data_IF_913190783151
#
_entry.id   IF_913190783151
#
_cell.length_a   1.000
_cell.length_b   1.000
_cell.length_c   1.000
_cell.angle_alpha   90.00
_cell.angle_beta   90.00
_cell.angle_gamma   90.00
#
_symmetry.space_group_name_H-M   'P 1'
#
loop_
_entity.id
_entity.type
_entity.pdbx_description
1 polymer ?
#
# COMPACT_ATOMS: atom_id res chain seq x y z
N UNK A 1 -19.14 3.55 -18.54
CA UNK A 1 -17.58 3.24 -18.90
C UNK A 1 -17.30 4.26 -19.98
N UNK A 2 -16.20 4.27 -20.12
CA UNK A 2 -15.15 5.63 -21.07
C UNK A 2 -14.12 5.02 -21.32
N UNK A 3 -13.50 4.64 -22.84
CA UNK A 3 -12.53 4.36 -23.14
C UNK A 3 -12.15 5.63 -23.84
N UNK A 4 -11.23 5.96 -23.66
CA UNK A 4 -10.09 7.05 -24.18
C UNK A 4 -8.90 6.57 -24.78
N UNK A 5 -8.19 7.46 -26.43
CA UNK A 5 -7.13 6.96 -27.50
C UNK A 5 -7.25 8.01 -27.31
N UNK A 6 -5.51 8.10 -27.37
CA UNK A 6 -4.76 9.59 -27.50
C UNK A 6 -3.65 8.46 -28.12
N UNK A 7 -3.24 9.61 -29.13
CA UNK A 7 -2.08 9.30 -29.66
C UNK A 7 -1.07 10.52 -29.45
N UNK A 8 -0.09 10.07 -29.16
CA UNK A 8 1.39 11.13 -29.06
C UNK A 8 2.77 10.48 -29.44
N UNK A 9 3.60 11.36 -29.80
CA UNK A 9 4.73 10.45 -30.09
C UNK A 9 4.74 9.34 -30.71
N UNK A 10 3.98 9.18 -31.67
CA UNK A 10 4.18 7.71 -32.37
C UNK A 10 3.68 6.88 -31.78
N UNK A 11 2.86 7.24 -30.50
CA UNK A 11 2.31 5.87 -29.59
C UNK A 11 0.89 5.96 -29.30
N UNK A 12 0.00 4.87 -28.92
CA UNK A 12 -0.69 4.88 -28.78
C UNK A 12 -1.22 4.80 -27.00
N UNK A 13 -2.00 5.41 -26.41
CA UNK A 13 -2.09 5.51 -25.11
C UNK A 13 -3.49 5.08 -25.15
N UNK A 14 -3.96 3.85 -24.43
CA UNK A 14 -6.04 3.18 -24.07
C UNK A 14 -5.72 4.11 -22.35
N UNK A 15 -6.57 4.84 -21.66
CA UNK A 15 -7.34 5.18 -20.78
C UNK A 15 -8.58 4.63 -20.87
N UNK A 16 -8.70 3.43 -19.74
CA UNK A 16 -9.97 2.93 -19.46
C UNK A 16 -10.75 3.58 -18.00
N UNK A 17 -11.78 3.97 -17.77
CA UNK A 17 -12.38 4.44 -16.88
C UNK A 17 -14.03 4.19 -16.72
N UNK A 18 -14.57 3.66 -15.41
CA UNK A 18 -15.80 3.34 -15.66
C UNK A 18 -16.31 3.07 -13.60
N UNK A 19 -17.73 3.09 -13.25
CA UNK A 19 -17.95 2.91 -12.04
C UNK A 19 -17.26 1.42 -11.75
N UNK A 20 -17.10 1.48 -10.96
CA UNK A 20 -16.22 0.17 -9.82
C UNK A 20 -17.28 -0.62 -9.69
N UNK A 21 -18.84 -0.43 -9.12
CA UNK A 21 -19.49 -1.36 -8.58
C UNK A 21 -20.29 -1.88 -9.94
N UNK A 22 -20.43 -0.97 -11.20
CA UNK A 22 -20.64 -1.77 -11.86
C UNK A 22 -19.89 -2.41 -13.04
N UNK A 23 -18.43 -2.08 -12.98
CA UNK A 23 -17.27 -2.92 -13.78
C UNK A 23 -16.17 -3.14 -13.06
N UNK A 24 -16.23 -4.36 -11.88
CA UNK A 24 -15.44 -4.07 -10.39
C UNK A 24 -13.72 -4.76 -11.39
N UNK A 25 -13.49 -5.24 -12.52
CA UNK A 25 -12.86 -6.14 -12.89
C UNK A 25 -12.14 -5.03 -14.02
N UNK A 26 -12.70 -3.78 -14.58
CA UNK A 26 -11.90 -2.94 -15.36
C UNK A 26 -10.17 -3.38 -15.94
N UNK A 27 -9.40 -3.87 -14.67
CA UNK A 27 -8.26 -4.26 -15.18
C UNK A 27 -7.95 -5.46 -15.80
N UNK A 28 -9.11 -6.06 -15.60
CA UNK A 28 -9.29 -7.81 -16.16
C UNK A 28 -9.29 -7.22 -17.98
N UNK A 29 -10.18 -5.93 -18.35
CA UNK A 29 -10.45 -5.61 -19.77
C UNK A 29 -9.18 -4.98 -20.04
N UNK A 30 -8.34 -4.57 -19.17
CA UNK A 30 -6.85 -3.19 -19.79
C UNK A 30 -6.08 -4.47 -19.90
N UNK A 31 -6.04 -5.28 -19.50
CA UNK A 31 -5.13 -6.77 -19.64
C UNK A 31 -5.94 -7.73 -21.40
N UNK A 32 -6.39 -7.54 -21.15
CA UNK A 32 -7.51 -8.04 -22.47
C UNK A 32 -6.66 -7.05 -23.48
N UNK A 33 -7.06 -6.24 -23.68
CA UNK A 33 -6.85 -5.53 -25.09
C UNK A 33 -5.17 -5.59 -25.21
N UNK A 34 -4.13 -5.45 -24.10
CA UNK A 34 -2.57 -5.45 -24.47
C UNK A 34 -2.38 -7.28 -25.18
N UNK A 35 -3.44 -8.09 -24.41
CA UNK A 35 -3.36 -9.31 -25.38
C UNK A 35 -3.93 -9.23 -26.33
N UNK A 36 -4.51 -8.48 -26.88
CA UNK A 36 -5.48 -8.79 -28.55
C UNK A 36 -4.43 -8.10 -29.15
N UNK A 37 -3.78 -6.95 -29.05
CA UNK A 37 -2.73 -6.89 -29.83
C UNK A 37 -1.61 -7.51 -29.93
N UNK A 38 -1.38 -7.92 -28.75
CA UNK A 38 0.16 -9.60 -29.08
C UNK A 38 -0.79 -10.31 -29.83
N UNK A 39 -1.50 -10.84 -29.75
CA UNK A 39 -2.92 -11.65 -30.77
C UNK A 39 -2.23 -11.34 -32.34
N UNK A 40 -3.11 -10.05 -32.39
CA UNK A 40 -2.83 -9.14 -33.62
C UNK A 40 -1.56 -9.15 -34.26
N UNK A 41 -0.40 -8.72 -33.39
CA UNK A 41 1.03 -8.55 -33.99
C UNK A 41 1.42 -9.65 -34.49
N UNK A 42 0.99 -11.03 -33.76
CA UNK A 42 1.72 -12.49 -34.02
C UNK A 42 0.90 -12.59 -35.16
N UNK A 43 -0.21 -12.75 -35.19
CA UNK A 43 -0.83 -13.15 -36.31
C UNK A 43 -0.50 -12.17 -37.95
N UNK A 44 -0.33 -11.24 -37.70
CA UNK A 44 0.47 -10.67 -39.11
C UNK A 44 2.18 -10.20 -39.36
N UNK A 45 2.55 -11.36 -38.71
CA UNK A 45 4.29 -11.43 -38.11
C UNK A 45 4.99 -10.03 -38.35
N UNK A 46 4.11 -9.14 -37.40
CA UNK A 46 5.11 -7.63 -36.83
C UNK A 46 5.98 -8.39 -35.69
N UNK A 47 7.06 -8.12 -36.03
CA UNK A 47 8.19 -8.13 -35.13
C UNK A 47 7.63 -7.29 -34.12
N UNK A 48 8.11 -7.62 -32.81
CA UNK A 48 7.51 -7.02 -31.65
C UNK A 48 8.91 -6.26 -31.44
N UNK A 49 8.47 -4.80 -31.56
CA UNK A 49 10.04 -3.99 -31.11
C UNK A 49 10.21 -4.45 -29.92
N UNK A 50 11.50 -4.13 -29.38
CA UNK A 50 12.01 -4.82 -28.17
C UNK A 50 11.64 -3.96 -27.30
N UNK A 51 10.76 -4.52 -25.86
CA UNK A 51 10.15 -3.41 -25.01
C UNK A 51 11.37 -2.81 -24.00
N UNK A 52 11.35 -1.38 -23.96
CA UNK A 52 12.20 -1.04 -23.25
C UNK A 52 11.26 -1.56 -21.56
N UNK A 53 11.98 -2.23 -21.29
CA UNK A 53 11.98 -2.71 -19.72
C UNK A 53 11.18 -1.15 -19.05
N UNK A 54 10.07 -0.97 -18.44
CA UNK A 54 10.10 -0.23 -17.47
C UNK A 54 9.76 -0.78 -16.23
N UNK A 55 10.40 -0.33 -15.67
CA UNK A 55 10.71 -0.69 -13.70
C UNK A 55 9.78 0.43 -13.27
N UNK A 56 8.94 -1.26 -13.04
CA UNK A 56 7.23 -0.49 -12.25
C UNK A 56 7.81 -0.34 -10.98
N UNK A 57 8.21 0.50 -10.35
CA UNK A 57 8.47 0.54 -8.87
C UNK A 57 7.58 -0.36 -7.94
N UNK A 58 8.27 -1.60 -7.90
CA UNK A 58 7.71 -1.98 -6.87
C UNK A 58 8.00 -1.59 -5.23
N UNK A 59 6.63 -1.00 -5.06
CA UNK A 59 6.04 -0.64 -3.53
C UNK A 59 6.46 -1.59 -2.85
N UNK A 60 7.50 -1.37 -2.24
CA UNK A 60 7.76 -2.09 -1.41
C UNK A 60 6.97 -2.37 -0.11
N UNK A 61 6.49 -3.59 -0.04
CA UNK A 61 6.38 -3.31 1.58
C UNK A 61 6.75 -3.25 2.74
N UNK A 62 5.89 -2.14 3.49
CA UNK A 62 6.36 -1.58 4.99
C UNK A 62 6.66 -2.37 5.73
N UNK A 63 7.57 -2.78 5.64
CA UNK A 63 7.91 -3.66 7.22
C UNK A 63 7.64 -2.85 8.27
N UNK A 64 6.82 -2.68 9.17
CA UNK A 64 6.97 -2.01 10.26
C UNK A 64 7.97 -3.04 11.19
N UNK A 65 9.12 -2.26 11.31
CA UNK A 65 9.92 -2.44 12.71
C UNK A 65 10.13 -1.42 13.82
N UNK A 66 8.93 -1.41 14.53
CA UNK A 66 9.20 -0.22 15.93
C UNK A 66 10.84 -1.02 16.45
N UNK A 67 11.75 -0.32 16.27
CA UNK A 67 13.00 -0.29 17.40
C UNK A 67 12.68 0.61 18.86
N UNK A 68 12.44 -0.43 19.52
CA UNK A 68 12.60 -0.38 20.98
C UNK A 68 13.53 0.17 21.30
N UNK A 69 14.20 1.41 21.83
CA UNK A 69 15.67 1.78 22.08
C UNK A 69 16.06 1.30 23.38
N UNK A 70 16.97 0.20 23.52
CA UNK A 70 17.32 0.20 24.93
C UNK A 70 18.06 0.93 25.89
N UNK A 71 17.89 1.70 26.53
CA UNK A 71 18.89 2.67 27.30
C UNK A 71 19.71 1.87 28.16
N UNK A 72 20.81 2.16 28.40
CA UNK A 72 21.83 1.39 29.37
C UNK A 72 21.97 2.88 30.51
N UNK A 73 21.80 1.77 31.75
CA UNK A 73 22.87 1.96 32.95
C UNK A 73 23.23 3.18 33.58
N UNK A 74 22.29 3.32 34.88
CA UNK A 74 23.35 4.30 35.97
C UNK A 74 22.76 2.66 37.43
N UNK A 75 23.70 2.60 37.82
CA UNK A 75 23.83 2.32 38.78
C UNK A 75 24.88 3.11 39.97
N UNK A 76 23.73 3.26 41.12
CA UNK A 76 24.45 3.85 42.26
C UNK A 76 23.40 3.56 43.54
N UNK A 77 24.00 3.01 44.66
CA UNK A 77 23.82 2.56 45.44
C UNK A 77 23.33 3.53 46.49
N UNK A 78 22.63 2.93 47.39
CA UNK A 78 22.59 3.20 48.94
C UNK A 78 21.08 2.80 49.47
N UNK A 79 20.98 2.16 50.84
CA UNK A 79 19.82 2.02 51.64
C UNK A 79 19.39 2.32 52.64
N UNK A 80 18.64 2.29 53.25
CA UNK A 80 17.62 2.19 54.16
C UNK A 80 16.11 2.54 54.44
N UNK A 81 15.31 1.38 55.11
CA UNK A 81 14.33 1.22 55.20
C UNK A 81 13.87 2.02 56.47
N UNK A 82 12.57 1.87 56.94
CA UNK A 82 11.07 2.02 56.17
C UNK A 82 10.08 2.72 56.59
N UNK A 83 8.78 2.90 56.32
CA UNK A 83 7.70 3.18 56.97
C UNK A 83 6.48 3.32 56.32
N UNK A 84 5.58 2.70 55.87
CA UNK A 84 4.28 2.83 57.03
C UNK A 84 3.08 3.29 56.69
N UNK A 85 1.60 3.05 56.95
CA UNK A 85 0.78 3.46 56.66
C UNK A 85 0.04 4.11 55.67
N UNK A 86 -0.74 4.07 54.74
CA UNK A 86 -2.42 3.38 55.07
C UNK A 86 -3.21 4.72 55.47
N UNK A 87 -4.25 5.07 54.26
CA UNK A 87 -5.59 5.48 54.31
C UNK A 87 -6.22 5.49 52.80
N UNK A 88 -6.80 4.72 52.46
CA UNK A 88 -8.61 4.63 52.76
C UNK A 88 -9.04 6.06 52.35
N UNK A 89 -9.85 5.86 50.92
CA UNK A 89 -11.17 6.01 51.70
C UNK A 89 -12.07 5.40 49.95
N UNK A 90 -12.62 5.05 49.79
CA UNK A 90 -13.91 4.35 49.21
C UNK A 90 -15.06 5.55 48.80
N UNK A 91 -16.16 5.29 47.81
CA UNK A 91 -17.19 5.75 48.12
C UNK A 91 -17.55 6.90 47.66
N UNK A 92 -18.57 7.73 46.12
CA UNK A 92 -19.85 6.99 45.35
C UNK A 92 -20.68 7.89 46.05
N UNK A 93 -21.36 8.55 44.90
CA UNK A 93 -22.63 8.94 44.88
C UNK A 93 -23.06 9.83 43.85
N UNK A 94 -23.48 9.43 42.93
CA UNK A 94 -25.10 9.43 42.52
C UNK A 94 -25.62 10.22 42.98
N UNK A 95 -26.21 11.27 42.00
CA UNK A 95 -27.47 12.07 41.70
C UNK A 95 -28.36 12.61 42.75
N UNK A 96 -28.62 13.88 42.19
CA UNK A 96 -30.16 14.85 42.52
C UNK A 96 -30.01 15.06 41.36
#
# INVERSE_FOLDING_TARGET
MIIAVISYDGKLAFGLSGDRSAVSDLHVLAASVEAAFAELEDALGVAAPPAKATTRGSSAAGTKTSARKAKPKATARRASSPAKKATGTKKASKRA
#
